data_IF_801954100687
#
_entry.id   IF_801954100687
#
_cell.length_a   1.000
_cell.length_b   1.000
_cell.length_c   1.000
_cell.angle_alpha   90.00
_cell.angle_beta   90.00
_cell.angle_gamma   90.00
#
_symmetry.space_group_name_H-M   'P 1'
#
loop_
_entity.id
_entity.type
_entity.pdbx_description
1 polymer ?
#
# COMPACT_ATOMS: atom_id res chain seq x y z
N UNK A 1 -9.04 18.20 -4.20
CA UNK A 1 -8.97 17.67 -2.32
C UNK A 1 -8.02 15.69 -2.03
N UNK A 2 -7.26 16.15 -1.69
CA UNK A 2 -6.44 15.20 -1.00
C UNK A 2 -7.66 13.98 -0.51
N UNK A 3 -6.81 12.69 -1.27
CA UNK A 3 -7.97 11.56 -0.18
C UNK A 3 -6.69 10.45 0.40
N UNK A 4 -7.03 10.26 1.89
CA UNK A 4 -6.21 9.27 2.49
C UNK A 4 -6.69 7.87 2.17
N UNK A 5 -6.08 6.48 2.16
CA UNK A 5 -6.43 5.54 2.16
C UNK A 5 -6.00 4.56 4.17
N UNK A 6 -7.35 4.27 4.50
CA UNK A 6 -7.23 3.32 5.78
C UNK A 6 -6.61 2.10 5.57
N UNK A 7 -6.25 1.58 5.90
CA UNK A 7 -5.72 -0.06 5.86
C UNK A 7 -5.51 -0.42 7.53
N UNK A 8 -6.26 -1.80 7.51
CA UNK A 8 -5.92 -2.51 8.56
C UNK A 8 -4.79 -3.66 8.48
N UNK A 9 -3.47 -3.65 9.17
CA UNK A 9 -1.93 -4.12 8.51
C UNK A 9 -2.96 -5.72 9.52
N UNK A 10 -3.30 -7.23 9.40
CA UNK A 10 -3.40 -8.24 9.78
C UNK A 10 -1.93 -9.13 9.95
N UNK A 11 -1.90 -9.57 10.95
CA UNK A 11 -0.66 -10.19 11.07
C UNK A 11 0.77 -9.49 11.05
N UNK A 12 0.32 -8.18 11.98
CA UNK A 12 1.96 -7.37 12.08
C UNK A 12 1.51 -6.74 13.64
N UNK A 13 2.57 -6.91 14.26
CA UNK A 13 2.80 -6.58 15.57
C UNK A 13 3.15 -5.38 15.95
N UNK A 14 3.99 -5.19 15.18
CA UNK A 14 4.36 -3.79 15.74
C UNK A 14 5.38 -2.83 13.76
N UNK A 15 5.50 -1.64 13.96
CA UNK A 15 5.75 -0.85 12.86
C UNK A 15 7.30 -1.30 12.61
N UNK A 16 8.17 -2.32 12.98
CA UNK A 16 9.51 -2.99 12.44
C UNK A 16 8.67 -4.12 11.79
N UNK A 17 8.06 -4.90 11.67
CA UNK A 17 7.77 -5.58 11.77
C UNK A 17 6.74 -5.70 9.87
N UNK A 18 6.13 -4.43 10.38
CA UNK A 18 5.97 -4.18 8.82
C UNK A 18 6.57 -3.38 7.56
N UNK A 19 7.74 -2.95 8.71
CA UNK A 19 8.88 -2.52 7.87
C UNK A 19 9.77 -3.58 7.05
N UNK A 20 10.04 -4.69 8.14
CA UNK A 20 11.08 -5.65 7.86
C UNK A 20 10.35 -6.48 6.53
N UNK A 21 8.92 -6.82 6.84
CA UNK A 21 7.72 -7.58 5.55
C UNK A 21 7.93 -6.88 3.96
N UNK A 22 8.06 -5.16 4.60
CA UNK A 22 8.08 -4.64 3.19
C UNK A 22 9.40 -4.58 2.24
N UNK A 23 10.41 -4.35 3.18
CA UNK A 23 11.65 -4.42 2.86
C UNK A 23 12.55 -5.71 2.30
N UNK A 24 11.68 -6.87 2.55
CA UNK A 24 11.95 -8.09 1.87
C UNK A 24 11.20 -8.05 0.48
N UNK A 25 9.91 -7.92 0.92
CA UNK A 25 9.32 -8.29 -0.31
C UNK A 25 9.47 -6.82 -1.66
N UNK A 26 9.74 -5.64 -1.02
CA UNK A 26 10.15 -5.04 -2.64
C UNK A 26 11.48 -5.57 -2.89
N UNK A 27 12.56 -5.90 -2.49
CA UNK A 27 13.52 -6.76 -2.86
C UNK A 27 13.41 -7.73 -4.49
N UNK A 28 12.26 -8.04 -4.25
CA UNK A 28 11.62 -8.79 -5.71
C UNK A 28 10.75 -7.92 -6.46
N UNK A 29 10.71 -6.65 -6.33
CA UNK A 29 9.84 -5.97 -7.04
C UNK A 29 10.60 -4.61 -7.86
N UNK A 30 10.34 -4.68 -9.38
CA UNK A 30 11.07 -3.70 -10.23
C UNK A 30 10.98 -2.34 -9.15
N UNK A 31 12.57 -1.64 -9.40
CA UNK A 31 12.56 -0.23 -8.80
C UNK A 31 12.54 -0.60 -6.62
N UNK A 32 12.32 -1.37 -6.68
CA UNK A 32 12.67 -2.04 -4.82
C UNK A 32 11.60 -0.85 -3.75
N UNK A 33 10.50 -0.62 -4.14
CA UNK A 33 9.85 0.00 -3.60
C UNK A 33 8.37 -0.86 -2.97
N UNK A 34 8.03 -0.55 -1.84
CA UNK A 34 6.95 -1.55 -1.19
C UNK A 34 5.87 -0.69 -1.86
N UNK A 35 4.80 -2.36 -1.96
CA UNK A 35 3.59 -2.09 -2.64
C UNK A 35 2.51 -2.56 -1.31
N UNK A 36 1.28 -2.45 -1.56
CA UNK A 36 -0.42 -3.05 -1.22
C UNK A 36 -0.83 -3.29 -2.44
N UNK A 37 -1.31 -4.74 -2.53
CA UNK A 37 -2.07 -5.12 -3.67
C UNK A 37 -3.64 -5.46 -2.75
N UNK A 38 -4.67 -4.48 -3.58
CA UNK A 38 -5.81 -4.33 -3.26
C UNK A 38 -6.83 -5.23 -4.54
N UNK A 39 -7.58 -5.47 -4.05
CA UNK A 39 -8.91 -6.38 -5.29
C UNK A 39 -9.50 -5.04 -5.82
N UNK A 40 -9.80 -4.17 -5.11
CA UNK A 40 -10.78 -3.08 -5.82
C UNK A 40 -9.58 -1.52 -6.06
N UNK A 41 -9.82 -1.08 -6.96
CA UNK A 41 -9.18 0.19 -7.63
C UNK A 41 -9.66 1.52 -6.69
N UNK A 42 -8.89 2.52 -6.06
CA UNK A 42 -9.69 3.41 -5.67
C UNK A 42 -10.34 3.97 -6.64
N UNK A 43 -11.67 4.42 -6.24
CA UNK A 43 -12.57 5.09 -6.95
C UNK A 43 -12.01 6.50 -7.66
N UNK A 44 -11.75 6.91 -6.72
CA UNK A 44 -11.00 8.85 -7.06
C UNK A 44 -9.94 8.42 -6.95
N UNK A 45 -9.09 7.81 -8.13
CA UNK A 45 -7.58 7.84 -7.97
C UNK A 45 -6.66 9.37 -8.14
N UNK A 46 -7.20 9.87 -8.59
CA UNK A 46 -6.65 11.44 -8.90
C UNK A 46 -6.78 12.10 -7.40
N UNK A 47 -7.49 12.36 -6.81
CA UNK A 47 -7.68 12.76 -5.40
C UNK A 47 -6.68 11.73 -4.81
N UNK A 48 -6.45 10.49 -4.72
CA UNK A 48 -5.19 9.66 -3.64
C UNK A 48 -3.66 10.28 -4.48
N UNK A 49 -3.56 9.94 -5.78
CA UNK A 49 -2.45 10.55 -6.43
C UNK A 49 -1.82 12.33 -5.99
N UNK A 50 -3.02 13.07 -5.59
CA UNK A 50 -2.76 14.13 -5.61
C UNK A 50 -2.64 13.93 -3.75
N UNK A 51 -0.94 13.77 -3.44
CA UNK A 51 -0.38 14.00 -2.34
C UNK A 51 -0.78 12.65 -1.31
N UNK A 52 -1.47 11.93 -1.40
CA UNK A 52 -2.42 10.88 -0.50
C UNK A 52 -1.54 10.23 0.33
N UNK A 53 -2.02 9.13 0.70
CA UNK A 53 -1.42 8.62 1.53
C UNK A 53 -1.57 7.01 2.48
N UNK A 54 -1.37 6.03 2.50
CA UNK A 54 -1.78 5.23 3.07
C UNK A 54 -1.25 5.00 4.57
N UNK A 55 -2.21 5.25 5.53
CA UNK A 55 -2.37 4.46 7.05
C UNK A 55 -2.18 3.48 7.56
N UNK A 56 -1.64 2.54 7.93
CA UNK A 56 -2.09 1.61 8.56
C UNK A 56 -2.31 1.35 9.87
N UNK A 57 -3.21 0.60 10.20
CA UNK A 57 -3.70 0.43 11.85
C UNK A 57 -2.77 -1.10 12.03
N UNK A 58 -1.98 -0.66 12.92
CA UNK A 58 -1.64 -2.01 13.76
C UNK A 58 -1.87 -2.01 15.25
N UNK A 59 -2.48 -2.67 15.80
CA UNK A 59 -3.26 -3.36 17.15
C UNK A 59 -4.22 -2.23 17.58
N UNK A 60 -5.25 -2.02 16.28
CA UNK A 60 -6.15 -0.66 16.78
C UNK A 60 -6.23 0.81 16.63
N UNK A 61 -4.88 0.93 16.13
CA UNK A 61 -4.54 2.25 16.23
C UNK A 61 -3.88 2.77 15.06
N UNK A 62 -3.59 3.45 14.13
CA UNK A 62 -3.36 4.18 13.38
C UNK A 62 -1.80 4.68 13.64
N UNK A 63 -0.77 3.73 13.25
CA UNK A 63 0.95 3.90 13.91
C UNK A 63 1.87 4.25 12.54
N UNK A 64 1.64 4.35 11.07
CA UNK A 64 2.57 4.31 10.21
C UNK A 64 1.88 5.16 8.91
N UNK A 65 2.10 6.21 8.38
CA UNK A 65 1.86 6.66 7.22
C UNK A 65 3.14 6.58 5.96
N UNK A 66 2.12 5.99 4.85
CA UNK A 66 3.18 6.59 3.79
C UNK A 66 3.06 6.77 2.92
N UNK A 67 3.13 7.94 1.95
CA UNK A 67 2.91 8.13 0.45
C UNK A 67 2.53 7.28 -0.55
N UNK A 68 1.16 7.38 -0.83
CA UNK A 68 1.03 6.70 -2.22
C UNK A 68 1.98 7.85 -3.53
N UNK A 69 2.41 6.99 -4.21
CA UNK A 69 3.16 7.41 -5.25
C UNK A 69 3.00 7.18 -6.48
N UNK A 70 1.79 5.85 -6.83
CA UNK A 70 0.91 5.67 -7.91
C UNK A 70 0.59 4.71 -7.66
N UNK A 71 -0.29 4.02 -8.55
CA UNK A 71 -1.18 3.06 -8.94
C UNK A 71 -1.08 2.20 -9.82
N UNK A 72 -0.37 1.29 -9.59
CA UNK A 72 -0.05 -0.37 -10.79
C UNK A 72 -1.29 -1.26 -10.76
N UNK A 73 -1.09 -1.74 -12.22
CA UNK A 73 -2.39 -3.06 -12.33
C UNK A 73 -1.40 -4.52 -12.05
N UNK A 74 -1.71 -5.29 -11.32
CA UNK A 74 -1.29 -6.59 -11.31
C UNK A 74 -2.05 -7.18 -11.56
N UNK A 75 -1.65 -8.40 -12.59
CA UNK A 75 -2.55 -10.04 -13.53
C UNK A 75 -2.60 -10.49 -11.81
N UNK A 76 -3.43 -10.97 -11.37
CA UNK A 76 -3.51 -12.34 -10.80
C UNK A 76 -3.64 -13.30 -11.88
N UNK A 77 -3.28 -14.74 -10.81
CA UNK A 77 -2.89 -16.03 -11.44
C UNK A 77 -4.61 -16.34 -11.83
N UNK A 78 -5.68 -16.11 -11.16
CA UNK A 78 -7.36 -15.47 -11.44
C UNK A 78 -7.72 -14.89 -12.42
N UNK A 79 -6.92 -14.59 -13.28
CA UNK A 79 -6.88 -13.37 -14.41
C UNK A 79 -7.66 -12.16 -14.00
N UNK A 80 -7.34 -11.54 -12.87
CA UNK A 80 -8.25 -10.65 -12.04
C UNK A 80 -7.25 -9.67 -12.03
N UNK A 81 -6.91 -8.74 -12.53
CA UNK A 81 -6.68 -7.78 -12.77
C UNK A 81 -6.56 -6.98 -11.15
N UNK A 82 -6.18 -6.10 -10.18
CA UNK A 82 -5.60 -5.95 -8.93
C UNK A 82 -5.11 -4.32 -9.05
N UNK A 83 -5.14 -3.63 -7.94
CA UNK A 83 -4.32 -2.33 -8.31
C UNK A 83 -3.30 -2.91 -6.97
N UNK A 84 -2.02 -2.66 -6.93
CA UNK A 84 -0.83 -2.05 -6.28
C UNK A 84 -1.16 -0.67 -6.11
N UNK A 85 -0.95 -0.12 -4.49
CA UNK A 85 -0.67 1.06 -4.10
C UNK A 85 0.92 1.21 -3.91
N UNK A 86 1.65 1.36 -4.61
CA UNK A 86 3.07 1.47 -4.39
C UNK A 86 3.51 2.64 -3.56
N UNK A 87 4.26 2.25 -2.81
CA UNK A 87 4.32 3.75 -1.82
C UNK A 87 5.65 3.82 -1.36
N UNK A 88 5.74 4.89 -0.53
CA UNK A 88 7.06 5.74 -0.01
C UNK A 88 7.70 4.60 0.98
N UNK A 89 8.58 4.30 0.69
CA UNK A 89 9.56 3.73 1.73
C UNK A 89 9.70 4.20 3.31
#
# INVERSE_FOLDING_TARGET
MTLHILKLCVGCESVEDLADWQAERARLLPGHLPRHVTRMWPKQAEAVLDGGSLYWVIKGSVQVRQRILRLDPVEGEDGITRCALVLDP
#
